data_IF_754153898374
#
_entry.id   IF_754153898374
#
_cell.length_a   1.000
_cell.length_b   1.000
_cell.length_c   1.000
_cell.angle_alpha   90.00
_cell.angle_beta   90.00
_cell.angle_gamma   90.00
#
_symmetry.space_group_name_H-M   'P 1'
#
loop_
_entity.id
_entity.type
_entity.pdbx_description
1 polymer ?
#
# COMPACT_ATOMS: atom_id res chain seq x y z
N UNK A 1 5.52 27.06 0.60
CA UNK A 1 5.21 25.60 1.34
C UNK A 1 5.99 24.39 0.82
N UNK A 2 6.53 23.69 1.12
CA UNK A 2 6.86 22.64 0.76
C UNK A 2 6.13 21.25 0.37
N UNK A 3 5.54 20.95 -0.35
CA UNK A 3 4.95 19.87 -0.41
C UNK A 3 5.07 18.42 0.12
N UNK A 4 5.06 18.01 1.07
CA UNK A 4 5.34 17.04 1.70
C UNK A 4 5.07 15.69 0.55
N UNK A 5 6.23 15.51 0.13
CA UNK A 5 5.63 14.52 -1.36
C UNK A 5 6.48 12.67 -0.25
N UNK A 6 5.70 12.19 -0.30
CA UNK A 6 5.50 10.32 0.10
C UNK A 6 6.46 10.01 -0.75
N UNK A 7 7.75 9.62 -0.68
CA UNK A 7 8.43 8.36 -1.61
C UNK A 7 8.26 7.28 -1.22
N UNK A 8 7.29 6.48 -2.34
CA UNK A 8 7.48 5.17 -2.37
C UNK A 8 9.06 4.24 -2.71
N UNK A 9 9.69 3.55 -2.03
CA UNK A 9 10.98 2.84 -2.36
C UNK A 9 10.75 1.86 -3.75
N UNK A 10 9.61 1.55 -3.85
CA UNK A 10 9.36 0.38 -4.50
C UNK A 10 8.62 1.53 -6.10
N UNK A 11 9.00 1.34 -7.57
CA UNK A 11 8.32 2.19 -8.41
C UNK A 11 6.94 1.86 -8.69
N UNK A 12 6.62 0.67 -8.57
CA UNK A 12 5.16 -0.10 -8.79
C UNK A 12 4.06 0.56 -7.57
N UNK A 13 4.86 0.92 -6.38
CA UNK A 13 4.34 1.51 -5.59
C UNK A 13 3.53 2.81 -4.95
N UNK A 14 2.70 3.27 -5.69
CA UNK A 14 2.57 4.68 -5.95
C UNK A 14 1.53 5.40 -4.70
N UNK A 15 1.79 6.22 -4.24
CA UNK A 15 1.16 7.14 -3.23
C UNK A 15 0.00 7.67 -4.14
N UNK A 16 -1.35 7.50 -4.58
CA UNK A 16 -2.47 8.42 -4.95
C UNK A 16 -2.84 9.26 -4.35
N UNK A 17 -3.18 9.34 -2.62
CA UNK A 17 -3.72 10.77 -2.45
C UNK A 17 -3.12 10.35 -1.10
N UNK A 18 -3.03 11.53 -0.43
CA UNK A 18 -2.77 11.58 1.18
C UNK A 18 -3.59 12.73 1.14
N UNK A 19 -4.50 12.31 2.34
CA UNK A 19 -5.58 13.41 3.04
C UNK A 19 -5.37 14.01 4.74
N UNK A 20 -4.96 15.16 4.89
CA UNK A 20 -4.92 14.81 6.02
C UNK A 20 -6.60 15.49 6.96
N UNK A 21 -6.18 14.49 8.15
CA UNK A 21 -8.09 14.65 8.13
C UNK A 21 -8.00 15.10 9.83
N UNK A 22 -7.14 16.06 10.41
CA UNK A 22 -6.55 16.13 11.82
C UNK A 22 -5.59 15.25 12.65
N UNK A 23 -6.20 14.39 13.43
CA UNK A 23 -5.00 13.21 14.59
C UNK A 23 -5.20 12.03 13.41
N UNK A 24 -5.80 12.09 11.96
CA UNK A 24 -5.94 11.05 11.32
C UNK A 24 -4.62 11.29 9.39
N UNK A 25 -4.05 10.40 8.84
CA UNK A 25 -4.35 11.04 7.69
C UNK A 25 -4.97 9.45 6.76
N UNK A 26 -5.53 10.38 5.78
CA UNK A 26 -6.26 8.93 4.99
C UNK A 26 -5.17 8.63 3.51
N UNK A 27 -4.79 7.60 3.53
CA UNK A 27 -3.69 7.39 2.39
C UNK A 27 -4.60 6.39 1.21
N UNK A 28 -3.99 6.55 0.12
CA UNK A 28 -4.73 5.50 -0.95
C UNK A 28 -3.64 5.18 -1.91
N UNK A 29 -3.46 3.98 -1.74
CA UNK A 29 -1.98 3.62 -2.86
C UNK A 29 -2.38 2.88 -4.01
N UNK A 30 -1.32 2.88 -5.02
CA UNK A 30 -1.79 1.82 -6.00
C UNK A 30 -0.54 1.12 -6.36
N UNK A 31 -0.37 -0.39 -6.72
CA UNK A 31 0.35 -0.98 -7.17
C UNK A 31 0.41 -1.67 -8.09
N UNK A 32 0.87 -1.36 -9.17
CA UNK A 32 0.61 -1.36 -10.27
C UNK A 32 1.66 -2.49 -11.01
N UNK A 33 1.31 -3.25 -12.42
CA UNK A 33 2.51 -4.31 -12.74
C UNK A 33 2.63 -5.80 -11.99
N UNK A 34 0.45 -6.14 -11.18
CA UNK A 34 0.79 -7.45 -11.43
C UNK A 34 0.19 -8.12 -12.53
N UNK A 35 1.24 -9.59 -12.57
CA UNK A 35 1.38 -10.65 -13.14
C UNK A 35 -0.21 -11.19 -13.96
N UNK A 36 -0.90 -10.81 -14.74
CA UNK A 36 -2.12 -11.71 -15.10
C UNK A 36 -2.26 -13.04 -15.04
N UNK A 37 -0.89 -13.99 -15.46
CA UNK A 37 -0.70 -15.50 -15.28
C UNK A 37 -1.51 -15.90 -13.96
N UNK A 38 -1.37 -15.24 -12.76
CA UNK A 38 -1.80 -14.84 -11.73
C UNK A 38 -3.28 -14.68 -11.43
N UNK A 39 -4.16 -16.27 -11.73
CA UNK A 39 -5.34 -16.75 -11.32
C UNK A 39 -6.69 -15.99 -11.14
N UNK A 40 -7.18 -15.63 -11.75
CA UNK A 40 -9.14 -14.29 -11.58
C UNK A 40 -9.91 -14.29 -10.44
N UNK A 41 -8.71 -14.61 -9.27
CA UNK A 41 -9.58 -15.35 -8.03
C UNK A 41 -9.39 -14.29 -6.86
N UNK A 42 -8.85 -13.23 -7.23
CA UNK A 42 -8.97 -11.62 -6.39
C UNK A 42 -8.10 -12.00 -5.00
N UNK A 43 -7.30 -12.47 -4.77
CA UNK A 43 -6.67 -12.81 -3.52
C UNK A 43 -5.42 -12.21 -3.15
N UNK A 44 -5.23 -10.96 -3.54
CA UNK A 44 -4.74 -9.73 -3.30
C UNK A 44 -4.90 -9.30 -1.68
N UNK A 45 -4.03 -9.86 -0.67
CA UNK A 45 -4.27 -9.29 0.64
C UNK A 45 -3.19 -8.80 0.76
N UNK A 46 -3.49 -7.08 1.60
CA UNK A 46 -2.23 -6.74 2.17
C UNK A 46 -2.17 -7.22 3.79
N UNK A 47 -0.76 -7.45 3.91
CA UNK A 47 -0.55 -7.70 5.52
C UNK A 47 -0.89 -6.33 6.13
N UNK A 48 -0.66 -7.20 7.73
CA UNK A 48 -0.83 -5.82 8.76
C UNK A 48 0.44 -4.59 8.14
N UNK A 49 -0.11 -3.33 8.47
CA UNK A 49 1.64 -2.57 8.41
C UNK A 49 1.87 -2.12 9.35
N UNK A 50 3.42 -1.94 9.29
CA UNK A 50 4.29 -2.36 10.51
C UNK A 50 5.16 -1.09 10.20
N UNK A 51 5.59 -0.28 11.65
CA UNK A 51 6.89 1.23 11.93
C UNK A 51 7.99 0.26 11.32
N UNK A 52 9.12 1.76 12.07
CA UNK A 52 10.41 1.18 11.77
C UNK A 52 10.95 0.38 12.43
N UNK A 53 10.19 -0.01 13.47
CA UNK A 53 10.57 -1.12 14.89
C UNK A 53 10.12 -2.52 14.64
N UNK A 54 9.27 -2.52 13.41
CA UNK A 54 8.41 -3.88 13.49
C UNK A 54 7.17 -3.78 14.08
N UNK A 55 6.66 -3.33 14.71
CA UNK A 55 5.55 -3.11 15.59
C UNK A 55 4.22 -2.88 14.78
N UNK A 56 3.01 -3.63 14.84
CA UNK A 56 2.14 -3.83 13.94
C UNK A 56 1.44 -2.08 13.97
N UNK A 57 0.96 -1.76 13.10
CA UNK A 57 0.13 0.15 12.90
C UNK A 57 -0.91 -0.60 12.68
N UNK A 58 -2.21 0.55 13.75
CA UNK A 58 -3.36 -0.22 13.69
C UNK A 58 -3.77 1.26 12.42
N UNK A 59 -4.66 0.22 11.35
CA UNK A 59 -4.97 0.77 10.19
C UNK A 59 -6.95 1.03 10.56
N UNK A 60 -7.53 1.93 10.22
CA UNK A 60 -8.43 1.45 9.68
C UNK A 60 -9.32 2.09 8.54
N UNK A 61 -10.57 1.69 8.39
CA UNK A 61 -11.17 1.91 7.42
C UNK A 61 -10.72 1.66 5.99
N UNK A 62 -9.98 0.41 5.98
CA UNK A 62 -9.13 -0.66 4.97
C UNK A 62 -9.84 -1.22 4.03
N UNK A 63 -9.38 -0.55 3.15
CA UNK A 63 -10.35 -1.63 1.25
C UNK A 63 -9.49 -1.67 0.30
N UNK A 64 -9.62 -2.84 0.18
CA UNK A 64 -8.86 -3.20 -1.14
C UNK A 64 -9.66 -3.59 -2.43
N UNK A 65 -8.87 -2.88 -3.25
CA UNK A 65 -9.68 -3.40 -4.66
C UNK A 65 -8.47 -3.59 -6.01
N UNK A 66 -8.92 -4.54 -6.78
CA UNK A 66 -8.15 -5.02 -7.79
C UNK A 66 -8.73 -4.59 -9.21
N UNK A 67 -7.83 -4.17 -9.78
CA UNK A 67 -8.10 -3.54 -11.40
C UNK A 67 -7.61 -4.17 -12.38
N UNK A 68 -8.30 -4.82 -13.12
CA UNK A 68 -7.72 -6.09 -14.14
C UNK A 68 -8.20 -5.04 -15.79
N UNK A 69 -6.57 -5.30 -16.33
CA UNK A 69 -6.83 -4.64 -17.49
C UNK A 69 -6.28 -5.42 -18.81
N UNK A 70 -6.55 -5.06 -20.17
CA UNK A 70 -6.37 -6.19 -21.33
C UNK A 70 -4.73 -6.24 -21.29
N UNK A 71 -3.56 -5.63 -20.23
CA UNK A 71 -2.48 -5.58 -20.64
C UNK A 71 -1.95 -6.21 -19.02
N UNK A 72 -1.33 -7.08 -18.85
CA UNK A 72 -1.02 -7.00 -17.47
C UNK A 72 0.03 -5.72 -16.98
N UNK A 73 0.67 -5.56 -17.75
CA UNK A 73 0.82 -4.08 -16.96
C UNK A 73 0.12 -3.16 -16.30
N UNK A 74 -0.77 -3.43 -17.17
CA UNK A 74 -2.61 -2.05 -16.74
C UNK A 74 -3.07 -2.88 -15.55
N UNK A 75 -2.77 -4.26 -15.05
CA UNK A 75 -3.25 -4.71 -13.91
C UNK A 75 -2.69 -4.13 -12.25
N UNK A 76 -3.69 -3.66 -11.35
CA UNK A 76 -3.26 -2.95 -10.24
C UNK A 76 -4.15 -3.19 -9.39
N UNK A 77 -3.62 -3.01 -8.14
CA UNK A 77 -4.46 -3.76 -6.64
C UNK A 77 -4.34 -1.79 -5.86
N UNK A 78 -5.28 -1.22 -5.66
CA UNK A 78 -5.35 -0.23 -4.79
C UNK A 78 -6.29 -0.15 -3.30
N UNK A 79 -5.02 0.10 -2.43
CA UNK A 79 -5.34 -0.22 -1.02
C UNK A 79 -5.82 1.40 -0.66
N UNK A 80 -6.79 1.37 0.55
CA UNK A 80 -6.81 3.14 0.94
C UNK A 80 -6.99 2.29 2.41
N UNK A 81 -6.68 3.52 3.33
CA UNK A 81 -7.06 3.15 4.70
C UNK A 81 -6.68 4.91 5.17
N UNK A 82 -6.97 4.78 6.80
CA UNK A 82 -6.81 5.64 7.58
C UNK A 82 -5.26 5.28 8.59
N UNK A 83 -4.62 6.00 8.89
CA UNK A 83 -4.14 5.54 9.85
C UNK A 83 -3.36 7.18 11.10
N UNK A 84 -2.98 7.21 12.19
CA UNK A 84 -2.68 7.96 13.05
C UNK A 84 -1.85 8.81 13.02
N UNK A 85 -1.78 9.72 13.12
CA UNK A 85 -0.79 11.28 13.31
C UNK A 85 0.29 9.97 14.10
N UNK A 86 1.21 9.63 14.23
CA UNK A 86 1.96 9.35 15.07
C UNK A 86 3.32 9.26 14.49
N UNK A 87 4.52 9.47 15.29
CA UNK A 87 5.64 9.44 14.52
C UNK A 87 6.16 7.91 14.50
N UNK A 88 6.01 7.00 13.70
CA UNK A 88 6.03 5.72 12.84
C UNK A 88 8.02 5.60 12.82
N UNK A 89 8.62 6.21 13.47
CA UNK A 89 10.17 6.08 12.69
C UNK A 89 10.22 6.70 11.21
N UNK A 90 9.39 7.26 10.86
CA UNK A 90 8.96 7.66 9.76
C UNK A 90 9.11 7.00 8.29
N UNK A 91 8.77 5.54 8.42
CA UNK A 91 8.54 4.58 7.54
C UNK A 91 7.27 3.68 8.04
N UNK A 92 6.39 2.86 7.30
CA UNK A 92 5.68 1.82 7.26
C UNK A 92 6.06 1.03 6.26
N UNK A 93 6.01 -0.28 6.80
CA UNK A 93 6.15 -1.52 5.61
C UNK A 93 5.15 -2.10 5.44
N UNK A 94 4.49 -2.87 4.53
CA UNK A 94 3.93 -4.54 4.23
C UNK A 94 4.37 -4.99 3.86
N UNK A 95 3.55 -6.45 3.54
CA UNK A 95 3.82 -7.03 2.31
C UNK A 95 2.89 -7.59 1.85
N UNK A 96 2.38 -7.84 0.45
CA UNK A 96 1.47 -8.43 -0.03
C UNK A 96 1.47 -9.67 -0.37
N UNK A 97 0.31 -10.50 0.24
CA UNK A 97 0.21 -11.62 0.23
C UNK A 97 -0.30 -11.89 -1.42
N UNK A 98 -0.19 -12.51 -2.08
CA UNK A 98 -0.81 -13.21 -3.77
C UNK A 98 -0.97 -14.76 -3.29
N UNK A 99 -1.88 -15.30 -3.38
CA UNK A 99 -2.56 -16.53 -3.83
C UNK A 99 -2.46 -17.17 -5.22
N UNK A 100 -1.77 -18.09 -5.33
CA UNK A 100 -1.36 -19.31 -5.05
C UNK A 100 0.28 -19.41 -5.07
N UNK A 101 0.81 -18.44 -5.58
CA UNK A 101 2.44 -17.96 -5.74
C UNK A 101 2.48 -17.07 -4.41
N UNK A 102 3.04 -16.89 -3.23
CA UNK A 102 3.27 -15.77 -2.19
C UNK A 102 4.15 -14.92 -2.82
N UNK A 103 4.40 -14.30 -3.69
CA UNK A 103 5.12 -13.04 -3.23
C UNK A 103 5.40 -12.38 -1.99
N UNK A 104 6.74 -12.69 -1.74
CA UNK A 104 7.22 -11.93 -0.05
C UNK A 104 7.96 -10.61 -0.86
N UNK A 105 7.24 -10.05 -1.19
CA UNK A 105 8.08 -8.88 -1.34
C UNK A 105 6.93 -7.46 -0.35
N UNK A 106 8.19 -7.22 0.55
CA UNK A 106 8.32 -5.85 1.45
C UNK A 106 8.07 -4.76 0.48
N UNK A 107 6.85 -4.18 0.94
CA UNK A 107 6.54 -3.08 0.33
C UNK A 107 6.88 -2.01 1.52
N UNK A 108 7.10 -0.56 1.40
CA UNK A 108 7.50 0.27 2.40
C UNK A 108 7.13 1.58 1.64
N UNK A 109 6.48 2.57 2.46
CA UNK A 109 6.06 4.18 2.04
C UNK A 109 7.09 4.89 3.25
N UNK A 110 7.42 6.05 2.90
CA UNK A 110 8.01 6.69 3.87
C UNK A 110 7.14 8.41 4.02
N UNK A 111 6.43 8.21 4.86
CA UNK A 111 5.51 9.50 5.66
C UNK A 111 6.21 10.58 6.25
N UNK A 112 6.92 11.59 5.38
CA UNK A 112 7.16 12.79 6.11
C UNK A 112 6.81 14.04 5.97
#
# INVERSE_FOLDING_TARGET
MANKQIVSPDNRLQLLKLTDMGDSYAVSLKLSGLDSSWDNMNYTTWDSWKDAHGNTVEVSNHTSSRTLGEDPESNASLESFTIPKKDYGGVLTTTLHEWPNPLREPYRIRIK
#
